data_IF_294510349546
#
_entry.id   IF_294510349546
#
_cell.length_a   1.000
_cell.length_b   1.000
_cell.length_c   1.000
_cell.angle_alpha   90.00
_cell.angle_beta   90.00
_cell.angle_gamma   90.00
#
_symmetry.space_group_name_H-M   'P 1'
#
loop_
_entity.id
_entity.type
_entity.pdbx_description
1 polymer ?
#
# COMPACT_ATOMS: atom_id res chain seq x y z
N UNK A 1 0.06 -12.24 -16.91
CA UNK A 1 -0.54 -12.15 -15.64
C UNK A 1 0.09 -11.03 -14.41
N UNK A 2 0.94 -11.06 -14.43
CA UNK A 2 1.41 -10.21 -13.67
C UNK A 2 0.78 -8.55 -13.55
N UNK A 3 0.69 -7.81 -14.91
CA UNK A 3 0.33 -6.65 -14.93
C UNK A 3 -1.44 -6.99 -14.42
N UNK A 4 -2.04 -7.63 -14.76
CA UNK A 4 -3.36 -7.95 -14.21
C UNK A 4 -3.52 -7.95 -12.22
N UNK A 5 -2.44 -8.60 -11.58
CA UNK A 5 -2.71 -8.48 -10.66
C UNK A 5 -2.27 -7.24 -9.55
N UNK A 6 -1.37 -6.38 -10.59
CA UNK A 6 -1.02 -5.11 -10.29
C UNK A 6 -1.99 -4.00 -10.49
N UNK A 7 -2.75 -4.40 -12.07
CA UNK A 7 -3.80 -3.13 -12.19
C UNK A 7 -5.23 -3.43 -11.22
N UNK A 8 -5.38 -4.70 -10.43
CA UNK A 8 -6.39 -4.88 -9.36
C UNK A 8 -6.18 -4.56 -8.48
N UNK A 9 -5.47 -4.27 -8.00
CA UNK A 9 -4.75 -3.60 -6.91
C UNK A 9 -4.50 -2.56 -6.88
N UNK A 10 -3.83 -1.76 -7.99
CA UNK A 10 -4.39 -0.09 -8.73
C UNK A 10 -5.75 0.40 -8.70
N UNK A 11 -6.41 -0.39 -9.03
CA UNK A 11 -7.70 -0.03 -9.33
C UNK A 11 -8.56 -0.16 -7.80
N UNK A 12 -8.77 -0.92 -7.06
CA UNK A 12 -9.00 -1.30 -5.27
C UNK A 12 -8.15 0.15 -4.55
N UNK A 13 -6.85 0.15 -4.69
CA UNK A 13 -6.41 1.53 -4.13
C UNK A 13 -6.94 2.84 -4.12
N UNK A 14 -7.23 2.79 -5.81
CA UNK A 14 -8.05 4.10 -6.10
C UNK A 14 -9.43 4.40 -5.39
N UNK A 15 -10.21 3.10 -4.81
CA UNK A 15 -11.29 3.48 -3.96
C UNK A 15 -11.70 4.13 -2.33
N UNK A 16 -10.03 3.65 -2.23
CA UNK A 16 -9.53 4.41 -0.84
C UNK A 16 -9.05 5.45 -0.80
N UNK A 17 -7.82 5.69 -1.64
CA UNK A 17 -7.28 6.96 -1.88
C UNK A 17 -7.67 8.11 -2.82
N UNK A 18 -8.65 7.33 -3.50
CA UNK A 18 -8.53 8.29 -5.30
C UNK A 18 -7.90 7.96 -5.93
N UNK A 19 -7.97 9.06 -7.23
CA UNK A 19 -6.76 9.09 -8.55
C UNK A 19 -5.43 8.73 -7.87
N UNK A 20 -4.97 7.31 -8.16
CA UNK A 20 -3.41 7.59 -8.10
C UNK A 20 -2.58 8.09 -9.19
N UNK A 21 -1.10 8.71 -9.07
CA UNK A 21 -0.51 9.12 -9.85
C UNK A 21 0.20 8.27 -10.45
N UNK A 22 1.21 8.09 -11.62
CA UNK A 22 2.03 7.45 -11.97
C UNK A 22 3.56 7.98 -11.61
N UNK A 23 4.34 7.25 -11.44
CA UNK A 23 5.84 8.07 -10.69
C UNK A 23 6.62 8.28 -12.11
N UNK A 24 7.07 9.10 -12.68
CA UNK A 24 8.32 9.63 -13.64
C UNK A 24 8.87 8.70 -13.64
N UNK A 25 9.61 8.07 -12.75
CA UNK A 25 10.63 6.48 -13.26
C UNK A 25 9.90 5.38 -13.97
N UNK A 26 8.38 5.30 -14.15
CA UNK A 26 7.53 4.04 -14.83
C UNK A 26 7.42 2.82 -13.84
N UNK A 27 8.22 3.47 -12.51
CA UNK A 27 8.02 2.00 -11.15
C UNK A 27 6.71 1.96 -10.29
N UNK A 28 5.81 2.68 -10.79
CA UNK A 28 4.93 2.42 -9.61
C UNK A 28 3.60 3.67 -9.59
N UNK A 29 2.65 3.96 -9.06
CA UNK A 29 1.89 4.66 -8.87
C UNK A 29 1.98 5.65 -7.27
N UNK A 30 1.50 6.57 -7.10
CA UNK A 30 1.60 7.34 -5.90
C UNK A 30 -0.10 8.14 -5.44
N UNK A 31 -0.06 7.92 -4.37
CA UNK A 31 -0.81 9.20 -3.31
C UNK A 31 0.06 10.19 -2.52
N UNK A 32 0.09 10.99 -3.07
CA UNK A 32 0.68 12.52 -2.73
C UNK A 32 -0.06 13.37 -1.67
N UNK A 33 -1.58 12.85 -1.58
CA UNK A 33 -2.40 13.47 -1.11
C UNK A 33 -2.40 13.36 0.45
N UNK A 34 -1.93 14.11 1.97
CA UNK A 34 -1.54 13.51 3.01
C UNK A 34 -2.76 13.54 3.41
N UNK A 35 -4.01 14.50 3.26
CA UNK A 35 -5.14 14.28 4.03
C UNK A 35 -5.99 12.89 3.57
N UNK A 36 -5.19 11.92 2.67
CA UNK A 36 -5.80 10.92 2.06
C UNK A 36 -4.94 9.60 2.49
N UNK A 37 -3.55 9.95 2.99
CA UNK A 37 -2.36 8.86 3.74
C UNK A 37 -2.14 8.74 2.36
N UNK A 38 -0.60 8.83 2.59
CA UNK A 38 0.45 8.61 1.35
C UNK A 38 0.33 7.21 1.68
N UNK A 39 1.10 7.21 -0.20
CA UNK A 39 1.37 5.44 -0.64
C UNK A 39 1.93 5.60 -1.89
N UNK A 40 2.82 4.58 -1.61
CA UNK A 40 3.47 4.11 -2.97
C UNK A 40 3.02 2.58 -3.32
N UNK A 41 2.43 2.37 -4.44
CA UNK A 41 2.34 1.23 -5.00
C UNK A 41 3.29 1.10 -6.45
N UNK A 42 4.41 0.28 -6.11
CA UNK A 42 5.40 -0.29 -6.61
C UNK A 42 4.75 -1.71 -7.72
N UNK A 43 5.66 -1.36 -8.96
CA UNK A 43 5.72 -2.65 -10.20
C UNK A 43 6.45 -3.28 -9.44
N UNK A 44 6.60 -4.11 -10.58
CA UNK A 44 7.99 -5.41 -10.21
C UNK A 44 9.24 -4.70 -10.88
N UNK A 45 8.57 -4.35 -12.01
CA UNK A 45 10.02 -3.79 -12.44
C UNK A 45 10.89 -2.70 -11.34
N UNK A 46 10.20 -1.79 -10.16
CA UNK A 46 10.97 -1.49 -9.09
C UNK A 46 12.04 -1.97 -8.59
N UNK A 47 12.27 -3.29 -8.38
CA UNK A 47 12.74 -4.30 -7.75
C UNK A 47 11.98 -4.57 -6.59
N UNK A 48 10.96 -5.49 -6.24
CA UNK A 48 10.57 -6.11 -5.31
C UNK A 48 11.18 -6.95 -4.77
N UNK A 49 10.94 -7.37 -3.25
CA UNK A 49 11.38 -9.14 -2.91
C UNK A 49 10.57 -9.85 -3.92
N UNK A 50 11.71 -10.71 -3.70
CA UNK A 50 11.64 -11.92 -4.76
C UNK A 50 10.15 -12.92 -4.37
N UNK A 51 9.26 -12.86 -5.35
CA UNK A 51 8.17 -13.58 -5.71
C UNK A 51 6.62 -12.44 -5.73
N UNK A 52 7.06 -10.85 -5.43
CA UNK A 52 6.08 -9.78 -5.08
C UNK A 52 5.46 -9.42 -6.91
N UNK A 53 4.13 -9.74 -7.10
CA UNK A 53 3.55 -9.12 -8.04
C UNK A 53 3.72 -7.21 -7.88
N UNK A 54 3.47 -6.84 -6.83
CA UNK A 54 3.45 -5.30 -5.94
C UNK A 54 3.68 -5.07 -4.80
N UNK A 55 4.20 -4.37 -4.37
CA UNK A 55 4.52 -3.63 -2.83
C UNK A 55 3.47 -2.43 -2.83
N UNK A 56 3.74 -2.17 -1.23
CA UNK A 56 2.97 -0.92 -1.52
C UNK A 56 3.50 -0.54 -0.01
N UNK A 57 3.89 0.95 0.01
CA UNK A 57 4.56 1.21 1.12
C UNK A 57 3.20 2.51 1.55
N UNK A 58 3.47 2.63 2.99
CA UNK A 58 2.38 3.92 3.65
C UNK A 58 3.09 4.83 4.53
N UNK A 59 2.96 5.71 3.94
CA UNK A 59 3.56 7.22 4.94
C UNK A 59 2.66 6.58 6.21
N UNK A 60 3.34 7.03 7.53
CA UNK A 60 2.70 6.03 8.64
C UNK A 60 2.03 7.55 9.40
N UNK A 61 2.55 8.74 8.99
CA UNK A 61 2.06 9.88 9.51
C UNK A 61 0.66 10.44 9.12
N UNK A 62 0.48 10.57 7.99
CA UNK A 62 -0.76 11.28 7.06
C UNK A 62 -2.10 10.05 7.33
N UNK A 63 -1.64 8.54 7.43
CA UNK A 63 -2.24 7.44 7.66
C UNK A 63 -3.06 7.82 9.13
N UNK A 64 -1.95 8.04 9.73
CA UNK A 64 -2.46 8.07 11.41
C UNK A 64 -3.22 9.85 11.87
N UNK A 65 -3.32 10.53 10.98
CA UNK A 65 -3.69 11.39 10.49
C UNK A 65 -5.20 11.59 9.97
N UNK A 66 -5.50 11.25 9.11
CA UNK A 66 -6.63 10.48 8.04
C UNK A 66 -7.28 9.73 9.01
N UNK A 67 -6.72 8.85 9.39
CA UNK A 67 -7.86 7.88 10.55
C UNK A 67 -8.15 8.28 12.24
N UNK A 68 -7.70 9.64 12.44
CA UNK A 68 -7.63 10.09 14.11
C UNK A 68 -7.02 8.87 14.91
N UNK A 69 -6.18 8.55 14.29
CA UNK A 69 -5.66 7.52 15.15
C UNK A 69 -4.18 7.84 15.68
N UNK A 70 -3.39 7.73 16.39
CA UNK A 70 -2.09 7.86 16.95
C UNK A 70 -1.20 7.03 16.03
N UNK A 71 0.58 7.55 15.86
CA UNK A 71 1.36 7.45 15.00
C UNK A 71 1.95 5.55 15.70
N UNK A 72 1.78 5.29 17.03
CA UNK A 72 2.03 4.33 17.28
C UNK A 72 1.04 3.14 16.99
N UNK A 73 -0.21 3.36 17.13
CA UNK A 73 -1.30 2.79 17.19
C UNK A 73 -1.42 2.02 14.99
N UNK A 74 -0.68 3.45 14.57
CA UNK A 74 -0.81 2.98 12.85
C UNK A 74 0.02 2.18 12.22
N UNK A 75 1.43 2.61 13.13
CA UNK A 75 3.03 1.63 12.87
C UNK A 75 2.37 0.30 12.94
N UNK A 76 1.39 -0.20 14.28
CA UNK A 76 0.79 -1.31 14.64
C UNK A 76 0.19 -1.59 13.39
N UNK A 77 -0.58 -1.12 13.44
CA UNK A 77 -2.10 -2.09 12.43
C UNK A 77 -0.57 -2.24 11.34
N UNK A 78 0.12 -1.69 10.57
CA UNK A 78 0.81 -1.55 9.22
C UNK A 78 1.84 -2.83 9.76
N UNK A 79 2.38 -3.22 10.58
CA UNK A 79 3.11 -4.22 10.91
C UNK A 79 2.27 -5.47 11.13
N UNK A 80 0.78 -5.53 11.66
CA UNK A 80 -0.15 -6.81 11.60
C UNK A 80 -0.45 -7.00 10.03
N UNK A 81 -0.59 -6.05 9.41
CA UNK A 81 -1.12 -6.34 7.68
C UNK A 81 0.08 -7.09 7.40
N UNK A 82 1.38 -6.32 7.59
CA UNK A 82 2.33 -7.16 6.88
C UNK A 82 2.59 -8.61 7.21
N UNK A 83 2.39 -9.15 8.74
CA UNK A 83 2.50 -10.44 9.18
C UNK A 83 1.40 -11.18 8.34
N UNK A 84 0.29 -10.58 8.68
CA UNK A 84 -1.10 -11.09 7.81
C UNK A 84 -1.01 -11.61 5.96
N UNK A 85 0.03 -10.37 5.24
CA UNK A 85 0.35 -10.66 4.20
C UNK A 85 0.95 -11.74 3.51
N UNK A 86 2.29 -12.14 4.95
CA UNK A 86 3.09 -12.93 4.50
C UNK A 86 4.30 -13.15 3.33
N UNK A 87 4.03 -11.71 2.71
CA UNK A 87 5.22 -11.53 1.97
C UNK A 87 6.60 -10.73 2.42
N UNK A 88 7.91 -11.52 1.98
CA UNK A 88 9.39 -10.94 2.20
C UNK A 88 8.86 -8.88 1.36
N UNK A 89 8.95 -8.10 2.06
CA UNK A 89 9.34 -6.66 1.23
C UNK A 89 10.72 -5.87 1.64
N UNK A 90 11.41 -5.66 0.34
CA UNK A 90 12.36 -4.38 0.22
C UNK A 90 12.13 -3.75 1.53
N UNK A 91 12.98 -3.02 1.85
CA UNK A 91 13.33 -1.81 2.66
C UNK A 91 13.21 -0.62 1.37
N UNK A 92 12.50 0.18 1.54
CA UNK A 92 12.48 1.77 1.00
C UNK A 92 14.22 2.11 2.11
N UNK A 93 15.49 2.51 1.45
CA UNK A 93 16.37 2.78 1.42
C UNK A 93 16.18 4.64 2.19
N UNK A 94 14.85 5.53 1.44
CA UNK A 94 15.13 6.57 1.25
C UNK A 94 13.99 7.10 2.33
N UNK A 95 13.31 6.48 2.44
CA UNK A 95 11.69 6.27 3.40
C UNK A 95 11.56 5.16 4.26
N UNK A 96 11.50 5.21 5.71
CA UNK A 96 11.66 3.96 6.63
C UNK A 96 9.93 3.83 7.03
N UNK A 97 9.03 3.76 5.67
CA UNK A 97 7.73 3.36 5.40
C UNK A 97 7.61 1.83 5.16
N UNK A 98 6.87 1.43 6.18
CA UNK A 98 6.04 0.07 6.34
C UNK A 98 5.65 0.02 4.66
N UNK A 99 5.99 -1.35 4.62
CA UNK A 99 5.68 -2.36 2.74
C UNK A 99 5.30 -3.29 3.14
N UNK A 100 3.74 -3.41 2.67
CA UNK A 100 2.91 -4.61 2.21
C UNK A 100 3.19 -5.29 0.58
N UNK A 101 3.57 -6.58 0.38
CA UNK A 101 4.01 -7.48 -0.86
C UNK A 101 2.35 -8.20 -0.92
N UNK A 102 2.68 -8.22 -1.99
CA UNK A 102 1.18 -9.26 -2.61
C UNK A 102 1.83 -10.19 -4.27
N UNK A 103 0.92 -11.14 -4.36
CA UNK A 103 1.48 -11.78 -5.64
C UNK A 103 0.20 -12.47 -6.26
N UNK A 104 -1.18 -12.12 -6.03
CA UNK A 104 -2.20 -12.43 -6.12
C UNK A 104 -3.39 -11.54 -5.42
N UNK A 105 -4.24 -11.78 -7.15
CA UNK A 105 -5.85 -10.85 -6.55
C UNK A 105 -6.56 -11.12 -5.40
N UNK A 106 -6.42 -12.29 -5.35
CA UNK A 106 -6.93 -12.64 -4.04
C UNK A 106 -6.47 -12.35 -2.36
N UNK A 107 -5.58 -11.85 -2.34
CA UNK A 107 -4.37 -11.48 -1.47
C UNK A 107 -4.67 -9.86 -1.13
N UNK A 108 -4.90 -9.01 -2.16
CA UNK A 108 -5.18 -7.69 -2.56
C UNK A 108 -6.59 -7.09 -1.51
N UNK A 109 -7.31 -7.94 -2.11
CA UNK A 109 -8.67 -7.91 -1.50
C UNK A 109 -8.51 -7.68 0.06
N UNK A 110 -8.42 -8.47 0.52
CA UNK A 110 -7.84 -8.39 2.24
C UNK A 110 -7.36 -7.10 2.51
N UNK A 111 -6.07 -6.69 2.11
CA UNK A 111 -5.64 -6.16 2.76
C UNK A 111 -6.21 -4.54 2.31
N UNK A 112 -6.63 -4.46 1.11
CA UNK A 112 -8.00 -2.90 0.48
C UNK A 112 -8.64 -3.00 1.87
N UNK A 113 -9.25 -4.24 1.96
CA UNK A 113 -10.61 -4.20 3.37
C UNK A 113 -10.25 -3.76 4.55
N UNK A 114 -9.31 -4.20 4.87
CA UNK A 114 -8.27 -3.66 6.44
C UNK A 114 -7.87 -2.36 6.11
N UNK A 115 -7.79 -1.79 5.01
CA UNK A 115 -7.56 -0.53 4.98
C UNK A 115 -8.31 0.35 5.14
N UNK A 116 -9.73 0.33 4.48
CA UNK A 116 -11.26 0.37 4.45
C UNK A 116 -11.42 1.25 5.66
N UNK A 117 -11.23 -0.49 7.03
CA UNK A 117 -11.55 -0.49 8.09
C UNK A 117 -10.79 0.78 9.12
N UNK A 118 -9.49 0.43 8.64
CA UNK A 118 -9.01 0.91 9.95
C UNK A 118 -8.88 2.63 9.61
N UNK A 119 -9.47 3.31 7.88
CA UNK A 119 -9.27 4.80 7.93
C UNK A 119 -10.75 4.98 7.77
N UNK A 120 -11.60 3.86 8.18
CA UNK A 120 -13.24 4.50 8.43
C UNK A 120 -14.24 4.86 6.95
N UNK A 121 -13.24 4.14 5.60
CA UNK A 121 -14.29 4.47 4.67
C UNK A 121 -14.94 3.65 4.42
N UNK A 122 -16.02 3.90 4.35
CA UNK A 122 -17.30 2.51 3.91
C UNK A 122 -17.42 2.65 2.20
N UNK A 123 -17.29 0.90 2.23
CA UNK A 123 -17.65 0.20 0.86
C UNK A 123 -19.21 1.22 -0.04
#
# INVERSE_FOLDING_TARGET
>A
MDSYVFETARRLLTEVYGSLYELESGQGFRCVKAERGQIFLYRPVAGLAEGNLGEIAFEVESHARRAGRGIVETRQFFRQLKVDSGHATERDSRYDWPRIGFTTKEEVTPIVLQLKAFLGVRS
#
